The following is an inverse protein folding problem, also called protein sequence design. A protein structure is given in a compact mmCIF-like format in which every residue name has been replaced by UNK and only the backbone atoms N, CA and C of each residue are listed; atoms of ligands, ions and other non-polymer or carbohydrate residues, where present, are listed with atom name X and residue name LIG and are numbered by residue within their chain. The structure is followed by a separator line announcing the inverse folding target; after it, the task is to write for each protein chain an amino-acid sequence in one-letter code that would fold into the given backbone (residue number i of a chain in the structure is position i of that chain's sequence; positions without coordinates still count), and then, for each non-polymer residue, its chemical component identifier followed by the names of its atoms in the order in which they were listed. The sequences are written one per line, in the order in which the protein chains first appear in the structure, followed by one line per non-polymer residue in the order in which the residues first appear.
data_IF_019987062355
#
_entry.id   IF_019987062355
#
_cell.length_a   1.000
_cell.length_b   1.000
_cell.length_c   1.000
_cell.angle_alpha   90.00
_cell.angle_beta   90.00
_cell.angle_gamma   90.00
#
_symmetry.space_group_name_H-M   'P 1'
#
loop_
_entity.id
_entity.type
_entity.pdbx_description
1 polymer ?
#
# COMPACT_ATOMS: atom_id res chain seq x y z
N UNK A 1 -26.12 -10.52 1.06
CA UNK A 1 -24.84 -10.36 1.26
C UNK A 1 -23.90 -9.64 0.61
N UNK A 2 -22.98 -9.20 1.10
CA UNK A 2 -21.76 -8.26 -0.17
C UNK A 2 -20.86 -9.11 -0.39
N UNK A 3 -21.15 -9.55 -2.04
CA UNK A 3 -20.02 -10.38 -2.72
C UNK A 3 -18.62 -10.09 -1.92
N UNK A 4 -17.78 -10.90 -1.55
CA UNK A 4 -16.62 -11.27 -1.43
C UNK A 4 -15.71 -10.91 -2.79
N UNK A 5 -15.57 -9.31 -2.25
CA UNK A 5 -14.54 -8.37 -3.86
C UNK A 5 -13.68 -9.52 -3.82
N UNK A 6 -12.95 -9.91 -4.79
CA UNK A 6 -12.23 -10.71 -5.55
C UNK A 6 -10.71 -9.66 -5.22
N UNK A 7 -9.73 -10.03 -4.59
CA UNK A 7 -8.77 -9.50 -3.91
C UNK A 7 -7.43 -9.68 -5.54
N UNK A 8 -7.64 -8.42 -5.99
CA UNK A 8 -6.75 -8.48 -7.17
C UNK A 8 -5.05 -9.26 -6.69
N UNK A 9 -4.49 -10.20 -7.88
CA UNK A 9 -3.28 -10.93 -7.84
C UNK A 9 -2.11 -9.89 -7.32
N UNK A 10 -1.98 -8.64 -7.67
CA UNK A 10 -1.25 -7.82 -7.46
C UNK A 10 -2.18 -6.33 -6.46
N UNK A 11 -1.56 -5.81 -5.91
CA UNK A 11 -2.02 -4.41 -5.33
C UNK A 11 -0.68 -3.30 -5.82
N UNK A 12 -0.90 -2.22 -5.66
CA UNK A 12 0.58 -1.28 -5.97
C UNK A 12 0.77 -0.17 -5.08
N UNK A 13 1.81 -0.18 -4.67
CA UNK A 13 2.45 1.13 -3.35
C UNK A 13 3.32 2.00 -4.24
N UNK A 14 2.96 3.01 -4.73
CA UNK A 14 3.26 4.36 -4.74
C UNK A 14 4.29 4.97 -3.79
N UNK A 15 5.77 4.92 -3.93
CA UNK A 15 6.95 5.41 -3.00
C UNK A 15 7.25 7.17 -4.38
N UNK A 16 6.59 7.47 -2.88
CA UNK A 16 6.78 9.42 -3.13
C UNK A 16 8.48 9.87 -2.74
N UNK A 17 8.71 10.22 -3.80
CA UNK A 17 10.35 11.05 -3.28
C UNK A 17 9.90 11.84 -4.69
N UNK A 18 10.13 13.18 -3.57
CA UNK A 18 10.53 14.77 -4.09
C UNK A 18 12.48 14.76 -4.62
N UNK A 19 12.75 13.83 -4.15
CA UNK A 19 14.80 14.08 -4.31
C UNK A 19 14.62 12.61 -4.71
N UNK A 20 15.51 12.18 -5.50
CA UNK A 20 16.37 11.02 -5.88
C UNK A 20 16.90 9.78 -5.05
N UNK A 21 17.87 10.69 -3.69
CA UNK A 21 18.68 10.65 -3.54
C UNK A 21 17.69 9.53 -1.81
N UNK A 22 16.67 10.41 -1.39
CA UNK A 22 15.71 9.82 -0.64
C UNK A 22 14.91 8.50 -0.87
N UNK A 23 14.47 8.71 -2.47
CA UNK A 23 13.92 7.81 -3.36
C UNK A 23 14.77 6.16 -3.27
N UNK A 24 16.32 6.55 -3.72
CA UNK A 24 16.78 5.25 -3.60
C UNK A 24 17.28 4.86 -1.80
N UNK A 25 17.13 5.71 -0.78
CA UNK A 25 17.38 5.29 0.41
C UNK A 25 16.12 4.60 1.01
N UNK A 26 15.03 4.96 0.48
CA UNK A 26 13.51 4.11 0.77
C UNK A 26 13.53 2.70 -0.25
N UNK A 27 13.89 3.13 -0.81
CA UNK A 27 14.15 1.81 -1.74
C UNK A 27 15.07 0.55 -1.23
N UNK A 28 16.10 1.39 -0.80
CA UNK A 28 17.17 0.15 -0.22
C UNK A 28 16.55 -0.24 1.35
N UNK A 29 15.95 0.47 2.10
CA UNK A 29 14.79 0.26 3.28
C UNK A 29 13.84 -0.64 3.18
N UNK A 30 13.28 -0.73 1.93
CA UNK A 30 12.20 -1.41 1.61
C UNK A 30 12.58 -2.69 1.20
N UNK A 31 13.81 -2.90 0.47
CA UNK A 31 14.46 -4.17 -0.16
C UNK A 31 15.07 -5.24 1.16
N UNK A 32 15.33 -4.03 2.21
CA UNK A 32 16.01 -5.23 3.76
C UNK A 32 14.71 -5.50 4.54
N UNK A 33 14.29 -4.46 4.68
CA UNK A 33 12.99 -4.60 6.17
C UNK A 33 11.53 -4.69 5.93
N UNK A 34 11.49 -4.35 4.47
CA UNK A 34 10.08 -4.57 3.47
C UNK A 34 9.03 -2.90 3.74
N UNK A 35 8.11 -2.69 3.36
CA UNK A 35 7.25 -1.68 3.20
C UNK A 35 6.92 -1.18 4.67
N UNK A 36 7.19 -0.79 5.94
CA UNK A 36 6.74 -0.35 7.20
C UNK A 36 6.07 0.46 6.58
N UNK A 37 4.62 0.37 7.89
CA UNK A 37 3.39 1.78 7.93
C UNK A 37 3.85 2.80 8.06
N UNK A 38 3.27 3.62 7.37
CA UNK A 38 3.57 5.08 8.17
C UNK A 38 1.93 5.60 8.30
N UNK A 39 2.26 6.45 9.35
CA UNK A 39 1.26 7.42 9.83
C UNK A 39 0.34 7.89 8.23
N UNK A 40 -1.35 7.60 8.24
CA UNK A 40 -1.68 8.08 7.76
C UNK A 40 -1.77 10.17 7.91
N UNK A 41 -1.20 10.49 7.47
CA UNK A 41 -1.17 12.43 7.50
C UNK A 41 -2.02 13.05 5.95
N UNK A 42 -1.89 12.61 5.12
CA UNK A 42 -2.73 13.05 3.96
C UNK A 42 -4.24 12.36 3.51
N UNK A 43 -4.65 11.63 4.34
CA UNK A 43 -5.91 11.00 3.86
C UNK A 43 -6.49 10.81 5.58
N UNK A 44 -5.94 10.80 6.28
CA UNK A 44 -5.97 10.40 8.10
C UNK A 44 -7.88 10.78 8.10
N UNK A 45 -8.55 12.13 7.49
CA UNK A 45 -9.90 12.56 8.17
C UNK A 45 -10.71 11.81 6.74
N UNK A 46 -10.45 11.05 6.22
CA UNK A 46 -11.01 10.31 5.09
C UNK A 46 -11.13 9.01 5.54
N UNK A 47 -10.31 8.66 6.15
CA UNK A 47 -10.33 6.92 6.78
C UNK A 47 -11.79 6.21 7.76
N UNK A 48 -12.12 5.72 7.69
CA UNK A 48 -12.72 5.19 8.60
C UNK A 48 -12.36 5.39 10.30
N UNK A 49 -12.72 5.60 11.24
CA UNK A 49 -12.46 6.60 12.45
C UNK A 49 -11.74 5.23 13.25
N UNK A 50 -11.68 4.12 13.26
CA UNK A 50 -10.70 3.28 12.95
C UNK A 50 -9.31 3.00 12.74
N UNK A 51 -9.27 3.58 11.89
CA UNK A 51 -8.23 3.21 10.74
C UNK A 51 -7.15 4.62 11.54
N UNK A 52 -8.03 5.72 11.70
CA UNK A 52 -7.37 7.49 11.42
C UNK A 52 -5.88 7.22 12.68
N UNK A 53 -6.06 6.42 13.26
CA UNK A 53 -4.73 6.35 14.33
C UNK A 53 -3.91 5.43 13.88
N UNK A 54 -4.59 4.25 13.18
CA UNK A 54 -3.59 3.02 13.07
C UNK A 54 -2.35 3.60 11.69
N UNK A 55 -1.16 2.95 12.26
CA UNK A 55 -0.20 3.38 10.92
C UNK A 55 -0.64 2.19 9.79
N UNK A 56 -0.52 2.60 8.41
CA UNK A 56 -1.04 1.73 8.08
C UNK A 56 -0.03 1.69 6.09
N UNK A 57 -0.22 0.85 5.50
CA UNK A 57 0.34 0.85 4.40
C UNK A 57 -0.50 0.63 3.19
N UNK A 58 -0.60 2.24 2.38
CA UNK A 58 -1.82 1.91 1.22
C UNK A 58 -1.21 1.33 -0.06
N UNK A 59 -2.29 0.89 -0.44
CA UNK A 59 -2.13 0.37 -1.50
C UNK A 59 -3.28 0.22 -2.44
N UNK A 60 -3.32 0.29 -3.96
CA UNK A 60 -4.46 0.53 -5.24
C UNK A 60 -4.18 -0.81 -5.83
N UNK A 61 -5.79 -1.10 -6.48
CA UNK A 61 -5.61 -1.76 -7.34
C UNK A 61 -5.25 -0.91 -8.93
N UNK A 62 -5.37 -0.04 -9.20
CA UNK A 62 -4.74 0.34 -10.53
C UNK A 62 -4.09 1.93 -10.13
N UNK A 63 -2.84 1.86 -10.21
CA UNK A 63 -2.12 4.01 -10.05
C UNK A 63 -1.87 4.55 -11.83
N UNK A 64 -2.79 5.84 -11.82
CA UNK A 64 -2.42 6.24 -13.09
C UNK A 64 -0.79 6.35 -12.92
N UNK A 65 -0.30 6.39 -14.59
CA UNK A 65 1.59 6.45 -14.42
C UNK A 65 1.59 7.98 -14.39
N UNK A 66 1.85 8.28 -12.77
CA UNK A 66 2.43 9.90 -12.62
C UNK A 66 4.03 9.76 -11.92
N UNK A 67 4.93 10.48 -12.46
CA UNK A 67 6.20 10.16 -11.58
C UNK A 67 6.26 10.02 -10.12
N UNK A 68 6.92 8.87 -10.05
CA UNK A 68 7.25 8.09 -8.93
C UNK A 68 7.84 6.22 -9.10
N UNK A 69 8.13 5.82 -8.13
CA UNK A 69 8.65 4.01 -8.21
C UNK A 69 7.09 3.21 -7.91
N UNK A 70 6.86 2.48 -8.69
CA UNK A 70 5.73 1.68 -8.67
C UNK A 70 6.14 0.33 -7.80
N UNK A 71 5.57 0.22 -6.83
CA UNK A 71 5.86 -1.21 -6.42
C UNK A 71 4.83 -2.13 -6.19
N UNK A 72 4.49 -3.38 -7.02
CA UNK A 72 3.90 -4.19 -7.09
C UNK A 72 3.88 -5.17 -6.26
N UNK A 73 2.90 -5.33 -5.06
CA UNK A 73 2.79 -6.41 -3.77
C UNK A 73 1.83 -7.57 -4.45
N UNK A 74 2.52 -8.63 -4.38
CA UNK A 74 2.04 -10.25 -4.56
C UNK A 74 0.80 -10.45 -3.12
N UNK A 75 -0.25 -10.13 -3.39
CA UNK A 75 -1.49 -10.36 -2.13
C UNK A 75 -1.28 -11.60 -1.83
N UNK A 76 -1.10 -12.75 -2.24
CA UNK A 76 -1.52 -13.95 -1.97
C UNK A 76 -0.04 -14.33 -0.93
N UNK A 77 1.31 -13.75 -0.75
CA UNK A 77 2.14 -13.72 0.16
C UNK A 77 1.45 -12.25 1.43
N UNK A 78 0.49 -11.68 1.56
CA UNK A 78 0.42 -11.19 2.36
C UNK A 78 -0.68 -12.03 3.86
N UNK A 79 -0.89 -11.39 4.49
CA UNK A 79 -1.94 -12.15 5.73
C UNK A 79 -3.13 -10.98 5.28
N UNK A 80 -4.58 -12.02 4.55
CA UNK A 80 -5.51 -11.90 4.56
C UNK A 80 -6.14 -10.91 5.74
N UNK A 81 -6.16 -11.35 6.98
CA UNK A 81 -7.04 -10.39 7.79
C UNK A 81 -6.38 -8.90 7.91
N UNK A 82 -5.20 -8.69 7.46
CA UNK A 82 -4.92 -7.46 8.00
C UNK A 82 -5.05 -6.35 6.79
N UNK A 83 -5.41 -7.40 5.42
CA UNK A 83 -5.75 -6.38 4.47
C UNK A 83 -7.14 -6.02 4.67
N UNK A 84 -7.32 -4.82 3.97
CA UNK A 84 -8.80 -4.04 4.03
C UNK A 84 -8.99 -3.31 3.10
N UNK A 85 -10.39 -4.03 2.37
CA UNK A 85 -10.39 -3.12 0.94
C UNK A 85 -11.36 -1.38 1.62
N UNK A 86 -10.72 -0.49 0.99
CA UNK A 86 -11.69 0.39 1.56
C UNK A 86 -12.67 0.80 0.44
N UNK A 87 -13.99 1.08 0.70
CA UNK A 87 -15.20 1.21 -0.39
C UNK A 87 -15.32 2.65 -0.80
N UNK A 88 -14.17 3.26 -1.69
CA UNK A 88 -13.81 4.67 -1.81
C UNK A 88 -13.12 5.26 -3.37
N UNK A 89 -14.17 5.20 -3.88
CA UNK A 89 -14.07 5.47 -5.37
C UNK A 89 -14.44 4.36 -6.24
N UNK A 90 -14.09 4.95 -7.49
CA UNK A 90 -14.17 3.55 -8.63
C UNK A 90 -12.44 2.75 -8.55
N UNK A 91 -11.80 3.35 -7.93
CA UNK A 91 -10.02 3.15 -8.14
C UNK A 91 -9.83 2.00 -7.27
N UNK A 92 -10.51 1.23 -6.42
CA UNK A 92 -10.36 -0.09 -5.55
C UNK A 92 -9.34 0.13 -4.63
N UNK A 93 -9.62 1.03 -3.66
CA UNK A 93 -8.14 1.34 -2.94
C UNK A 93 -8.34 0.41 -1.76
N UNK A 94 -6.70 -0.38 -1.03
CA UNK A 94 -6.85 -1.14 0.08
C UNK A 94 -5.87 -0.57 1.17
N UNK A 95 -5.49 -0.76 2.10
CA UNK A 95 -4.82 -0.73 3.30
C UNK A 95 -4.48 -2.02 3.94
N UNK A 96 -3.14 -2.26 4.33
CA UNK A 96 -2.48 -2.83 4.94
C UNK A 96 -1.90 -2.54 6.37
N UNK A 97 -2.78 -3.20 6.87
CA UNK A 97 -1.92 -3.01 8.34
C UNK A 97 -0.81 -3.55 9.13
N UNK A 98 -0.09 -3.20 9.05
CA UNK A 98 1.53 -3.19 9.96
C UNK A 98 2.43 -3.45 8.35
N UNK A 99 3.93 -4.61 8.73
CA UNK A 99 4.68 -4.32 7.53
C UNK A 99 4.16 -5.10 6.63
N UNK A 100 4.42 -5.26 5.15
CA UNK A 100 4.61 -5.88 4.07
C UNK A 100 5.76 -6.14 4.03
N UNK A 101 6.32 -8.03 4.06
CA UNK A 101 7.55 -8.58 4.07
C UNK A 101 7.96 -8.50 2.17
N UNK A 102 9.23 -7.94 2.48
CA UNK A 102 10.27 -7.77 1.21
C UNK A 102 9.84 -8.96 0.23
N UNK A 103 9.57 -10.20 0.40
CA UNK A 103 9.55 -11.11 -0.41
C UNK A 103 8.08 -10.86 -1.30
N UNK A 104 7.04 -10.42 -0.90
CA UNK A 104 5.94 -9.71 -0.90
C UNK A 104 6.14 -8.58 -2.48
N UNK A 105 6.84 -8.19 -2.06
CA UNK A 105 7.27 -6.91 -3.42
C UNK A 105 7.87 -7.28 -4.30
N UNK A 106 7.64 -6.24 -5.43
CA UNK A 106 8.65 -6.67 -6.99
C UNK A 106 8.18 -4.97 -7.17
N UNK A 107 9.69 -4.83 -8.09
CA UNK A 107 9.45 -3.39 -8.18
C UNK A 107 8.95 -3.55 -9.78
N UNK A 108 7.92 -2.52 -10.63
CA UNK A 108 7.81 -2.92 -11.92
C UNK A 108 8.58 -2.44 -12.88
#
# INVERSE_FOLDING_TARGET
MPELRVIPEFLLHKVMAFNPELAAEAMLSIRYVGLVPRLPTEYRGSLPMRLQRTPLVWLAGNLADRAGTILRIQTRLLDRARLVELDWHDVGWWVYRGAIPPAAIRES
#
